data_IF_907626274466
#
_entry.id   IF_907626274466
#
_cell.length_a   1.000
_cell.length_b   1.000
_cell.length_c   1.000
_cell.angle_alpha   90.00
_cell.angle_beta   90.00
_cell.angle_gamma   90.00
#
_symmetry.space_group_name_H-M   'P 1'
#
loop_
_entity.id
_entity.type
_entity.pdbx_description
1 polymer ?
#
# COMPACT_ATOMS: atom_id res chain seq x y z
N UNK A 1 5.63 -16.58 9.00
CA UNK A 1 5.77 -15.03 7.99
C UNK A 1 4.57 -14.47 7.44
N UNK A 2 4.01 -14.89 6.27
CA UNK A 2 2.73 -14.54 6.29
C UNK A 2 1.41 -13.91 6.79
N UNK A 3 1.48 -14.31 8.43
CA UNK A 3 0.53 -13.77 9.47
C UNK A 3 0.98 -12.49 10.11
N UNK A 4 2.20 -11.76 9.69
CA UNK A 4 3.25 -11.09 10.41
C UNK A 4 3.22 -9.98 9.27
N UNK A 5 3.62 -10.08 8.21
CA UNK A 5 2.98 -9.71 7.10
C UNK A 5 1.52 -8.79 7.09
N UNK A 6 0.44 -9.95 6.92
CA UNK A 6 -0.92 -9.19 7.08
C UNK A 6 -1.06 -8.16 7.69
N UNK A 7 -0.53 -8.90 9.25
CA UNK A 7 -0.40 -7.84 10.31
C UNK A 7 0.02 -6.63 10.31
N UNK A 8 1.05 -6.53 9.59
CA UNK A 8 1.62 -5.06 9.31
C UNK A 8 1.17 -4.22 8.78
N UNK A 9 0.72 -4.61 7.45
CA UNK A 9 -0.22 -4.06 6.41
C UNK A 9 -1.41 -3.59 6.80
N UNK A 10 -2.57 -4.31 7.59
CA UNK A 10 -3.58 -4.32 8.06
C UNK A 10 -3.22 -2.77 9.30
N UNK A 11 -2.28 -2.92 9.86
CA UNK A 11 -1.96 -1.89 11.29
C UNK A 11 -1.84 -0.59 10.67
N UNK A 12 -0.86 -0.80 9.75
CA UNK A 12 -0.34 0.59 8.77
C UNK A 12 -1.78 0.79 8.03
N UNK A 13 -2.36 0.36 7.40
CA UNK A 13 -3.73 0.99 6.72
C UNK A 13 -4.62 1.31 8.32
N UNK A 14 -4.71 0.84 9.01
CA UNK A 14 -5.64 1.60 10.12
C UNK A 14 -4.63 2.59 10.56
N UNK A 15 -3.59 2.73 11.14
CA UNK A 15 -2.88 4.19 11.37
C UNK A 15 -3.05 5.32 10.13
N UNK A 16 -2.33 4.93 9.21
CA UNK A 16 -2.96 5.68 8.12
C UNK A 16 -4.39 6.42 8.13
N UNK A 17 -5.43 5.32 8.31
CA UNK A 17 -6.86 6.29 8.31
C UNK A 17 -7.03 6.90 9.67
N UNK A 18 -6.46 6.87 10.56
CA UNK A 18 -6.64 7.48 11.81
C UNK A 18 -5.71 8.75 11.82
N UNK A 19 -5.15 9.23 10.91
CA UNK A 19 -4.57 10.32 10.39
C UNK A 19 -2.78 10.38 10.96
N UNK A 20 -2.27 9.39 11.19
CA UNK A 20 -0.52 9.20 11.91
C UNK A 20 0.14 9.64 10.87
N UNK A 21 1.28 9.72 10.79
CA UNK A 21 2.36 10.48 9.80
C UNK A 21 3.01 9.06 9.42
N UNK A 22 3.40 9.22 7.87
CA UNK A 22 4.25 7.91 7.90
C UNK A 22 5.71 7.73 8.56
N UNK A 23 6.30 8.85 9.68
CA UNK A 23 7.57 8.56 10.49
C UNK A 23 6.52 7.42 11.21
N UNK A 24 5.99 8.23 12.20
CA UNK A 24 4.55 7.10 12.93
C UNK A 24 4.67 5.72 12.72
N UNK A 25 4.10 5.49 11.25
CA UNK A 25 3.81 4.41 10.88
C UNK A 25 5.25 3.34 10.86
N UNK A 26 5.97 4.04 10.00
CA UNK A 26 7.31 3.29 10.13
C UNK A 26 8.09 3.04 11.38
N UNK A 27 7.85 3.62 12.33
CA UNK A 27 8.76 3.17 13.93
C UNK A 27 7.57 1.98 14.42
N UNK A 28 6.38 2.21 14.22
CA UNK A 28 5.62 1.20 14.47
C UNK A 28 5.72 -0.05 14.11
N UNK A 29 5.56 0.09 12.62
CA UNK A 29 6.36 -1.68 12.07
C UNK A 29 7.46 -2.19 12.55
N UNK A 30 8.58 -0.89 11.77
CA UNK A 30 9.66 -1.77 12.86
C UNK A 30 9.59 -2.05 13.85
N UNK A 31 9.02 -1.53 15.27
CA UNK A 31 9.07 -1.93 16.43
C UNK A 31 8.75 -2.69 16.44
N UNK A 32 7.26 -3.42 15.82
CA UNK A 32 5.99 -4.10 16.12
C UNK A 32 6.50 -5.38 15.53
N UNK A 33 6.81 -5.43 14.46
CA UNK A 33 7.41 -6.38 13.23
C UNK A 33 9.14 -6.71 12.85
N UNK A 34 9.63 -5.98 13.40
CA UNK A 34 11.74 -6.49 13.27
C UNK A 34 11.49 -6.10 11.83
N UNK A 35 10.58 -5.12 10.89
CA UNK A 35 11.20 -4.92 9.39
C UNK A 35 12.00 -3.48 9.99
N UNK A 36 13.31 -3.88 8.44
CA UNK A 36 13.68 -2.78 8.06
C UNK A 36 13.04 -1.75 6.94
N UNK A 37 13.28 -0.73 7.62
CA UNK A 37 11.90 0.44 6.34
C UNK A 37 12.73 1.66 6.43
N UNK A 38 14.38 1.56 6.38
CA UNK A 38 14.79 2.78 6.49
C UNK A 38 16.01 2.54 4.95
N UNK A 39 15.83 1.65 4.13
CA UNK A 39 16.31 1.41 3.39
C UNK A 39 15.60 2.94 2.51
N UNK A 40 16.19 3.10 1.12
CA UNK A 40 15.85 4.16 -0.04
C UNK A 40 15.54 3.02 -1.54
N UNK A 41 14.51 3.73 -2.35
CA UNK A 41 13.87 3.11 -3.19
C UNK A 41 15.04 2.78 -4.40
N UNK A 42 15.89 3.85 -4.15
CA UNK A 42 17.15 3.89 -5.13
C UNK A 42 17.74 2.92 -4.70
N UNK A 43 18.35 2.38 -3.83
CA UNK A 43 18.59 1.24 -3.44
C UNK A 43 18.41 -0.16 -3.76
N UNK A 44 16.99 -0.16 -3.64
CA UNK A 44 16.26 -1.28 -3.89
C UNK A 44 16.09 -1.70 -5.64
N UNK A 45 15.85 -0.79 -6.40
CA UNK A 45 15.72 -0.97 -7.61
C UNK A 45 16.75 -1.42 -8.36
N UNK A 46 18.27 -1.58 -8.32
CA UNK A 46 18.90 -2.23 -8.62
C UNK A 46 19.24 -3.74 -8.67
N UNK A 47 19.01 -4.41 -7.35
CA UNK A 47 19.15 -5.42 -6.89
C UNK A 47 18.16 -6.19 -6.91
N UNK A 48 16.70 -5.49 -6.88
CA UNK A 48 15.23 -6.39 -6.05
C UNK A 48 14.96 -7.56 -7.82
N UNK A 49 15.21 -8.46 -7.11
CA UNK A 49 14.18 -9.79 -7.82
C UNK A 49 13.45 -10.20 -7.24
N UNK A 50 12.84 -10.94 -8.35
CA UNK A 50 11.07 -11.30 -8.24
C UNK A 50 11.38 -12.22 -7.08
N UNK A 51 10.69 -11.95 -5.85
CA UNK A 51 10.43 -12.71 -4.69
C UNK A 51 9.03 -13.06 -4.17
N UNK A 52 8.67 -14.31 -4.43
CA UNK A 52 7.63 -14.76 -3.99
C UNK A 52 7.22 -14.81 -2.80
N UNK A 53 7.65 -14.89 -1.49
CA UNK A 53 7.99 -15.11 -0.27
C UNK A 53 7.45 -13.64 0.30
N UNK A 54 6.73 -13.49 1.36
CA UNK A 54 5.81 -12.25 2.14
C UNK A 54 7.11 -11.51 2.47
N UNK A 55 8.07 -12.10 3.08
CA UNK A 55 9.04 -11.28 3.79
C UNK A 55 9.64 -10.59 2.39
N UNK A 56 10.23 -10.68 1.37
CA UNK A 56 10.85 -9.90 0.25
C UNK A 56 9.85 -8.88 -0.62
N UNK A 57 8.58 -9.01 -0.94
CA UNK A 57 7.26 -8.43 -0.71
C UNK A 57 6.61 -7.00 0.07
N UNK A 58 6.60 -7.74 1.37
CA UNK A 58 5.53 -7.15 2.20
C UNK A 58 6.89 -5.39 2.57
N UNK A 59 8.14 -5.38 2.90
CA UNK A 59 9.11 -4.43 3.34
C UNK A 59 8.62 -3.11 2.36
N UNK A 60 9.37 -4.20 1.00
CA UNK A 60 9.38 -3.37 -0.04
C UNK A 60 8.12 -2.67 -0.56
N UNK A 61 7.06 -2.76 -0.70
CA UNK A 61 5.93 -2.43 -0.43
C UNK A 61 5.69 -1.35 0.20
N UNK A 62 5.87 -1.53 1.71
CA UNK A 62 5.75 -0.30 2.69
C UNK A 62 6.64 0.54 2.27
N UNK A 63 8.01 0.32 1.29
CA UNK A 63 8.86 1.22 1.32
C UNK A 63 8.52 2.21 0.38
N UNK A 64 7.87 1.75 -0.50
CA UNK A 64 7.33 2.34 -2.03
C UNK A 64 6.61 3.42 -1.30
N UNK A 65 5.27 3.05 -0.38
CA UNK A 65 4.39 4.10 0.27
C UNK A 65 4.62 4.97 1.65
N UNK A 66 5.92 4.81 2.12
CA UNK A 66 6.80 5.42 3.01
C UNK A 66 7.57 6.60 1.98
N UNK A 67 7.77 6.66 0.66
CA UNK A 67 9.10 7.36 0.11
C UNK A 67 7.98 7.95 -0.79
N UNK A 68 6.62 7.96 -0.59
CA UNK A 68 6.12 8.38 -2.11
C UNK A 68 5.19 9.81 -1.50
N UNK A 69 5.25 10.77 -2.14
CA UNK A 69 4.36 12.14 -1.75
C UNK A 69 2.63 12.14 -2.29
N UNK A 70 2.37 11.18 -2.93
CA UNK A 70 0.77 10.86 -3.15
C UNK A 70 0.36 9.50 -3.90
N UNK A 71 -1.08 9.12 -4.53
CA UNK A 71 -1.13 7.97 -4.56
C UNK A 71 -0.43 7.10 -5.58
N UNK A 72 -0.50 8.24 -6.83
CA UNK A 72 -0.02 7.80 -8.12
C UNK A 72 1.64 7.63 -7.80
N UNK A 73 1.89 8.22 -7.13
CA UNK A 73 3.76 8.30 -6.88
C UNK A 73 4.15 6.90 -6.17
N UNK A 74 3.23 7.00 -5.40
CA UNK A 74 3.05 5.48 -4.48
C UNK A 74 2.79 3.93 -5.03
N UNK A 75 2.28 4.35 -6.37
CA UNK A 75 1.78 2.82 -7.26
C UNK A 75 2.90 3.31 -8.22
N UNK A 76 3.73 3.98 -8.80
CA UNK A 76 4.66 4.37 -9.61
C UNK A 76 5.47 3.81 -9.14
N UNK A 77 6.02 3.90 -7.46
CA UNK A 77 7.12 3.45 -6.94
C UNK A 77 7.34 2.39 -6.64
N UNK A 78 6.35 1.36 -6.09
CA UNK A 78 5.51 0.10 -6.35
C UNK A 78 6.35 -0.49 -7.61
N UNK A 79 5.56 -0.16 -8.71
CA UNK A 79 5.78 -0.40 -10.09
C UNK A 79 7.76 -0.68 -10.58
N UNK A 80 7.94 0.55 -10.45
CA UNK A 80 9.30 0.61 -10.27
C UNK A 80 10.09 -0.18 -9.92
N UNK A 81 9.93 -1.10 -9.11
CA UNK A 81 10.75 -1.72 -7.93
C UNK A 81 10.44 -2.96 -9.16
N UNK A 82 9.51 -3.74 -10.58
CA UNK A 82 9.30 -4.66 -10.50
C UNK A 82 9.62 -5.70 -9.90
N UNK A 83 9.31 -6.55 -10.19
CA UNK A 83 9.11 -8.46 -9.58
C UNK A 83 7.47 -8.68 -9.68
N UNK A 84 7.21 -8.38 -8.26
CA UNK A 84 5.76 -9.22 -7.98
C UNK A 84 5.30 -7.72 -8.04
N UNK A 85 5.11 -7.12 -9.06
CA UNK A 85 4.29 -5.41 -8.58
C UNK A 85 3.32 -5.94 -8.70
N UNK A 86 2.17 -6.03 -9.02
CA UNK A 86 0.66 -6.27 -8.65
C UNK A 86 0.50 -6.48 -7.37
N UNK A 87 1.25 -7.63 -6.36
CA UNK A 87 1.20 -7.53 -5.19
C UNK A 87 1.44 -6.67 -4.35
N UNK A 88 2.63 -5.83 -5.03
CA UNK A 88 3.35 -4.81 -4.72
C UNK A 88 2.92 -3.63 -4.08
N UNK A 89 1.75 -3.65 -5.80
CA UNK A 89 1.14 -1.94 -5.84
C UNK A 89 -0.71 -2.61 -5.04
N UNK A 90 -0.37 -3.25 -4.45
CA UNK A 90 -1.79 -3.81 -4.15
C UNK A 90 -1.75 -3.53 -2.65
N UNK A 91 -0.67 -3.96 -1.91
CA UNK A 91 -0.43 -3.84 -0.65
C UNK A 91 0.28 -1.98 -0.38
N UNK A 92 0.53 -1.15 -1.66
CA UNK A 92 1.46 -0.34 -1.24
C UNK A 92 0.20 0.87 -2.15
N UNK A 93 -0.97 0.63 -2.33
CA UNK A 93 -1.97 1.24 -2.84
C UNK A 93 -2.94 0.98 -1.45
N UNK A 94 -3.30 -0.07 -0.90
CA UNK A 94 -4.15 0.13 0.48
C UNK A 94 -3.45 0.76 1.16
N UNK A 95 -2.07 1.15 1.33
CA UNK A 95 -1.44 1.69 2.19
C UNK A 95 -1.44 3.40 1.84
N UNK A 96 -1.70 3.87 0.54
CA UNK A 96 -1.67 4.92 0.25
C UNK A 96 -3.11 5.40 0.30
N UNK A 97 -3.99 4.84 -0.06
CA UNK A 97 -5.40 5.21 -0.27
C UNK A 97 -5.92 5.78 1.17
N UNK A 98 -4.92 4.91 2.52
CA UNK A 98 -5.72 5.18 3.62
C UNK A 98 -5.28 6.21 4.27
N UNK A 99 -3.51 6.50 4.13
CA UNK A 99 -2.73 7.79 4.64
C UNK A 99 -3.60 9.10 3.71
N UNK A 100 -3.45 9.09 2.47
CA UNK A 100 -3.88 10.26 1.62
C UNK A 100 -5.31 10.94 1.81
N UNK A 101 -6.03 9.41 1.49
CA UNK A 101 -7.70 9.86 1.15
C UNK A 101 -7.86 10.13 0.52
N UNK A 102 -7.12 10.16 -0.84
CA UNK A 102 -7.33 11.08 -1.91
C UNK A 102 -6.97 9.92 -2.99
N UNK A 103 -7.33 9.04 -3.95
CA UNK A 103 -7.15 8.62 -5.45
C UNK A 103 -7.94 9.36 -6.50
N UNK A 104 -6.44 9.86 -7.44
CA UNK A 104 -7.00 10.61 -8.64
C UNK A 104 -8.22 9.87 -9.47
N UNK A 105 -9.18 11.02 -9.66
CA UNK A 105 -10.39 10.33 -10.47
C UNK A 105 -9.99 9.70 -12.09
N UNK A 106 -8.85 10.08 -12.41
CA UNK A 106 -8.46 9.34 -13.58
C UNK A 106 -8.44 8.18 -13.49
N UNK A 107 -8.01 7.59 -11.80
CA UNK A 107 -7.63 6.26 -11.74
C UNK A 107 -8.61 5.57 -10.88
N UNK A 108 -9.35 6.06 -10.29
CA UNK A 108 -10.40 5.33 -9.82
C UNK A 108 -11.76 5.44 -10.69
N UNK A 109 -11.87 6.06 -11.75
CA UNK A 109 -12.69 5.98 -12.57
C UNK A 109 -12.43 4.97 -14.11
N UNK A 110 -11.29 5.09 -14.17
CA UNK A 110 -10.90 4.14 -14.97
C UNK A 110 -11.03 2.31 -14.38
N UNK A 111 -10.46 2.43 -13.35
CA UNK A 111 -10.42 1.19 -12.17
C UNK A 111 -11.89 0.68 -12.14
N UNK A 112 -12.92 1.78 -11.73
CA UNK A 112 -14.33 1.25 -11.44
C UNK A 112 -14.96 1.26 -12.79
N UNK A 113 -14.36 1.66 -13.85
CA UNK A 113 -14.94 0.88 -15.61
C UNK A 113 -14.89 -0.40 -15.76
N UNK A 114 -13.66 -0.96 -15.27
CA UNK A 114 -13.24 -2.11 -15.63
C UNK A 114 -13.88 -3.39 -14.24
N UNK A 115 -14.63 -2.77 -13.56
CA UNK A 115 -14.22 -4.11 -12.37
C UNK A 115 -16.56 -4.47 -12.29
N UNK A 116 -16.64 -5.67 -12.21
CA UNK A 116 -17.44 -6.15 -12.37
C UNK A 116 -18.51 -5.88 -11.49
N UNK A 117 -19.75 -6.21 -11.90
CA UNK A 117 -20.78 -5.84 -11.23
C UNK A 117 -21.00 -6.16 -9.47
N UNK A 118 -20.25 -7.47 -9.53
CA UNK A 118 -20.30 -7.99 -8.41
C UNK A 118 -18.93 -7.48 -7.47
N UNK A 119 -18.34 -7.15 -7.76
CA UNK A 119 -16.78 -6.19 -7.23
C UNK A 119 -17.34 -4.54 -6.73
N UNK A 120 -17.98 -4.51 -7.60
CA UNK A 120 -18.89 -2.97 -7.61
C UNK A 120 -20.00 -3.08 -6.61
N UNK A 121 -20.45 -4.11 -6.08
CA UNK A 121 -21.32 -4.06 -5.38
C UNK A 121 -21.00 -4.08 -3.67
N UNK A 122 -19.35 -5.20 -3.47
CA UNK A 122 -18.84 -4.76 -2.61
C UNK A 122 -17.70 -4.19 -1.87
N UNK A 123 -17.43 -2.64 -3.31
CA UNK A 123 -16.64 -1.85 -3.11
C UNK A 123 -18.01 -0.78 -2.36
N UNK A 124 -19.47 -0.72 -3.03
CA UNK A 124 -20.02 -0.02 -2.45
C UNK A 124 -20.30 -0.10 -0.68
N UNK A 125 -20.36 -1.42 -0.80
CA UNK A 125 -21.12 -2.06 0.57
C UNK A 125 -19.78 -1.73 1.38
N UNK A 126 -18.59 -1.74 1.30
CA UNK A 126 -17.42 -1.49 2.14
C UNK A 126 -17.29 0.15 2.31
N UNK A 127 -17.64 0.74 1.18
CA UNK A 127 -17.43 2.37 1.06
C UNK A 127 -18.62 2.71 2.33
N UNK A 128 -20.02 2.29 2.44
CA UNK A 128 -20.70 2.63 3.45
C UNK A 128 -20.63 2.19 4.92
N UNK A 129 -20.15 0.99 5.25
CA UNK A 129 -19.80 -0.05 6.21
C UNK A 129 -18.59 1.29 7.18
N UNK A 130 -17.33 1.44 6.34
CA UNK A 130 -16.44 2.25 7.03
C UNK A 130 -16.49 4.07 7.41
N UNK A 131 -17.37 4.35 6.10
CA UNK A 131 -17.56 5.77 6.05
C UNK A 131 -16.54 6.47 5.32
N UNK A 132 -15.24 5.93 4.60
CA UNK A 132 -14.59 6.26 3.30
C UNK A 132 -15.01 6.96 2.76
N UNK A 133 -14.97 8.50 2.91
CA UNK A 133 -15.29 9.81 1.24
C UNK A 133 -14.17 9.64 1.09
N UNK A 134 -13.73 8.46 -0.47
CA UNK A 134 -12.63 8.61 -1.03
C UNK A 134 -13.37 9.84 -2.28
N UNK A 135 -12.63 10.65 -1.51
CA UNK A 135 -13.09 12.15 -2.70
C UNK A 135 -12.02 12.24 -4.08
#
# INVERSE_FOLDING_TARGET
EGIKGVQAVALGVLMGRKGCSKKEIREKLETGFGYDLSQKLEQIRPNYRFDVSCQGSVPQAIIAFLESTDFEDAIRNSISLGGDADTQACITGALAEAHYKNIPDEIAEFVYSRLTPDIKAVLEQLRERTKIDIS
#
